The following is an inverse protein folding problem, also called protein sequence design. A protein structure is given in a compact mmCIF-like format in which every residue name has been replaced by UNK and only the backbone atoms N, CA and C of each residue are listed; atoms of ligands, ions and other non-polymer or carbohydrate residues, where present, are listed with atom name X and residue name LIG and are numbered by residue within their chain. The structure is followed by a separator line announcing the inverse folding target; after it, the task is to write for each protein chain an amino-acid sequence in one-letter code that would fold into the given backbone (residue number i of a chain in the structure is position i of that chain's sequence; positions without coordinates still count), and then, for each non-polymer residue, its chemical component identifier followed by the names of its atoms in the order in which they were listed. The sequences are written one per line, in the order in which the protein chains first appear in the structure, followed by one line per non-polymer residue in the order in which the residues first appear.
data_IF_107005676745
#
_entry.id   IF_107005676745
#
_cell.length_a   1.000
_cell.length_b   1.000
_cell.length_c   1.000
_cell.angle_alpha   90.00
_cell.angle_beta   90.00
_cell.angle_gamma   90.00
#
_symmetry.space_group_name_H-M   'P 1'
#
loop_
_entity.id
_entity.type
_entity.pdbx_description
1 polymer ?
#
# COMPACT_ATOMS: atom_id res chain seq x y z
N UNK A 1 25.41 7.35 -23.60
CA UNK A 1 24.57 6.62 -22.32
C UNK A 1 23.87 5.50 -22.64
N UNK A 2 23.57 5.55 -23.78
CA UNK A 2 22.09 4.63 -24.27
C UNK A 2 22.56 3.16 -24.31
N UNK A 3 23.95 2.98 -24.84
CA UNK A 3 24.33 1.26 -25.26
C UNK A 3 24.60 0.45 -23.88
N UNK A 4 24.69 1.02 -22.29
CA UNK A 4 24.87 0.19 -21.30
C UNK A 4 23.24 -0.09 -20.66
N UNK A 5 22.50 0.63 -21.26
CA UNK A 5 20.97 0.39 -20.59
C UNK A 5 20.50 -0.54 -21.30
N UNK A 6 20.56 -1.21 -22.72
CA UNK A 6 20.31 -1.91 -23.80
C UNK A 6 20.98 -3.05 -23.84
N UNK A 7 22.44 -3.25 -22.98
CA UNK A 7 23.05 -4.75 -23.00
C UNK A 7 22.55 -5.24 -21.56
N UNK A 8 22.21 -4.30 -20.33
CA UNK A 8 21.96 -4.44 -19.21
C UNK A 8 20.62 -5.09 -19.14
N UNK A 9 19.40 -5.03 -20.16
CA UNK A 9 17.78 -5.46 -20.15
C UNK A 9 17.93 -6.44 -21.33
N UNK A 10 18.88 -6.55 -22.04
CA UNK A 10 19.25 -8.39 -23.05
C UNK A 10 19.59 -9.05 -22.20
N UNK A 11 20.88 -8.55 -20.67
CA UNK A 11 21.34 -9.78 -20.18
C UNK A 11 19.87 -9.80 -18.75
N UNK A 12 19.13 -9.69 -18.49
CA UNK A 12 17.70 -9.65 -17.16
C UNK A 12 16.88 -10.36 -18.11
N UNK A 13 17.15 -10.03 -19.56
CA UNK A 13 15.84 -10.72 -20.29
C UNK A 13 16.19 -12.16 -20.29
N UNK A 14 17.56 -12.17 -21.03
CA UNK A 14 18.11 -13.75 -20.57
C UNK A 14 17.96 -14.62 -19.41
N UNK A 15 18.14 -13.96 -18.55
CA UNK A 15 18.22 -14.53 -16.92
C UNK A 15 16.57 -14.91 -16.27
N UNK A 16 15.97 -14.01 -16.33
CA UNK A 16 14.78 -14.25 -15.90
C UNK A 16 13.69 -14.65 -16.88
N UNK A 17 13.78 -14.63 -17.88
CA UNK A 17 12.32 -14.86 -18.60
C UNK A 17 11.23 -13.83 -18.82
N UNK A 18 10.21 -14.18 -19.57
CA UNK A 18 9.36 -13.01 -19.65
C UNK A 18 8.52 -13.22 -18.20
N UNK A 19 8.63 -12.05 -17.53
CA UNK A 19 7.43 -11.38 -16.61
C UNK A 19 6.23 -12.05 -17.12
N UNK A 20 5.65 -11.33 -18.11
CA UNK A 20 4.33 -11.85 -18.86
C UNK A 20 4.11 -12.26 -20.32
N UNK A 21 3.63 -13.03 -20.63
CA UNK A 21 3.62 -13.58 -21.81
C UNK A 21 2.00 -13.90 -22.12
N UNK A 22 1.63 -13.01 -23.31
CA UNK A 22 0.41 -13.49 -24.04
C UNK A 22 0.50 -13.42 -25.23
N UNK A 23 -0.35 -14.99 -25.24
CA UNK A 23 -0.49 -15.51 -26.85
C UNK A 23 -1.37 -15.86 -27.48
N UNK A 24 -1.64 -15.64 -28.38
CA UNK A 24 -3.10 -16.02 -29.16
C UNK A 24 -4.57 -15.46 -28.56
N UNK A 25 -4.25 -14.69 -27.98
CA UNK A 25 -5.19 -14.39 -26.65
C UNK A 25 -6.87 -13.41 -27.57
N UNK A 26 -7.93 -14.42 -27.42
CA UNK A 26 -9.21 -14.09 -27.77
C UNK A 26 -10.02 -13.96 -26.72
N UNK A 27 -11.23 -13.02 -26.99
CA UNK A 27 -11.83 -13.16 -26.00
C UNK A 27 -13.43 -12.05 -26.47
N UNK A 28 -14.37 -12.86 -26.17
CA UNK A 28 -15.68 -13.00 -26.64
C UNK A 28 -16.66 -12.64 -25.33
N UNK A 29 -17.58 -11.25 -26.09
CA UNK A 29 -18.65 -10.95 -24.89
C UNK A 29 -19.94 -11.65 -25.33
N UNK A 30 -20.50 -12.06 -24.52
CA UNK A 30 -21.75 -13.13 -24.75
C UNK A 30 -23.39 -11.70 -24.58
N UNK A 31 -23.60 -11.45 -26.10
CA UNK A 31 -24.82 -10.41 -25.68
C UNK A 31 -26.02 -10.96 -25.07
N UNK A 32 -26.89 -10.39 -25.05
CA UNK A 32 -28.68 -10.71 -24.50
C UNK A 32 -29.54 -11.48 -25.84
N UNK A 33 -28.89 -11.26 -26.73
CA UNK A 33 -29.54 -12.12 -28.24
C UNK A 33 -28.23 -13.17 -28.05
N UNK A 34 -27.54 -14.00 -27.32
CA UNK A 34 -26.44 -15.06 -27.51
C UNK A 34 -26.16 -14.75 -28.28
N UNK A 35 -25.72 -13.50 -29.34
CA UNK A 35 -24.63 -13.96 -30.44
C UNK A 35 -23.62 -13.54 -29.73
N UNK A 36 -22.30 -14.17 -30.04
CA UNK A 36 -20.61 -13.21 -29.25
C UNK A 36 -20.38 -12.42 -29.81
N UNK A 37 -19.93 -11.48 -29.25
CA UNK A 37 -19.24 -10.09 -29.99
C UNK A 37 -17.50 -10.32 -29.53
N UNK A 38 -16.81 -10.57 -30.74
CA UNK A 38 -15.60 -10.51 -30.57
C UNK A 38 -14.56 -9.41 -30.71
N UNK A 39 -13.75 -9.19 -29.12
CA UNK A 39 -13.43 -8.16 -28.48
C UNK A 39 -12.11 -8.30 -29.02
N UNK A 40 -11.65 -9.14 -28.73
CA UNK A 40 -10.15 -9.57 -29.42
C UNK A 40 -10.18 -10.51 -29.87
N UNK A 41 -9.25 -10.52 -30.84
CA UNK A 41 -9.09 -12.20 -31.94
C UNK A 41 -8.13 -12.80 -32.05
N UNK A 42 -6.75 -12.50 -31.90
CA UNK A 42 -5.35 -12.45 -31.73
C UNK A 42 -4.11 -11.17 -31.16
N UNK A 43 -4.43 -11.45 -29.77
CA UNK A 43 -3.47 -10.71 -29.32
C UNK A 43 -2.35 -11.27 -28.67
N UNK A 44 -1.31 -10.94 -29.13
CA UNK A 44 -0.15 -11.37 -28.77
C UNK A 44 1.08 -10.31 -28.77
N UNK A 45 1.64 -10.77 -26.82
CA UNK A 45 2.88 -9.53 -26.54
C UNK A 45 3.41 -10.14 -25.35
N UNK A 46 4.63 -9.77 -25.05
CA UNK A 46 5.74 -10.15 -24.04
C UNK A 46 6.36 -8.77 -23.26
N UNK A 47 6.32 -8.95 -22.43
CA UNK A 47 6.57 -8.01 -21.15
C UNK A 47 7.63 -8.24 -20.12
N UNK A 48 8.77 -8.43 -20.44
CA UNK A 48 10.68 -8.72 -19.32
C UNK A 48 10.22 -7.64 -17.86
N UNK A 49 11.27 -7.76 -17.57
CA UNK A 49 11.35 -7.25 -15.87
C UNK A 49 11.71 -6.26 -16.78
N UNK A 50 11.47 -5.02 -15.83
CA UNK A 50 12.32 -3.79 -16.31
C UNK A 50 11.44 -3.03 -17.32
N UNK A 51 10.71 -3.50 -18.48
CA UNK A 51 10.37 -3.37 -19.20
C UNK A 51 9.13 -2.56 -19.62
N UNK A 52 8.80 -1.37 -20.16
CA UNK A 52 8.13 -0.94 -20.02
C UNK A 52 7.34 -1.24 -21.63
N UNK A 53 6.37 -1.57 -21.89
CA UNK A 53 5.34 -1.63 -23.11
C UNK A 53 4.09 -1.20 -23.20
N UNK A 54 3.76 -0.48 -24.43
CA UNK A 54 2.83 0.29 -24.59
C UNK A 54 1.81 -0.34 -25.38
N UNK A 55 0.80 -0.46 -24.92
CA UNK A 55 -0.38 -1.12 -26.42
C UNK A 55 -1.14 0.21 -27.05
N UNK A 56 -0.96 0.48 -28.61
CA UNK A 56 -1.50 1.55 -28.83
C UNK A 56 -2.49 1.04 -30.62
N UNK A 57 -3.26 1.72 -30.64
CA UNK A 57 -4.44 1.78 -31.17
C UNK A 57 -5.47 2.39 -31.23
N UNK A 58 -6.97 1.94 -32.10
CA UNK A 58 -7.85 2.73 -31.95
C UNK A 58 -8.89 2.74 -31.04
N UNK A 59 -10.18 3.46 -30.80
CA UNK A 59 -10.81 3.45 -29.74
C UNK A 59 -11.69 2.00 -30.37
N UNK A 60 -12.12 1.07 -29.24
CA UNK A 60 -12.52 0.07 -29.67
C UNK A 60 -12.05 -1.44 -30.01
N UNK A 61 -10.60 -1.09 -30.51
CA UNK A 61 -9.41 -2.13 -30.85
C UNK A 61 -9.27 -3.22 -29.92
N UNK A 62 -9.48 -3.35 -28.80
CA UNK A 62 -9.30 -4.09 -27.55
C UNK A 62 -8.32 -4.13 -26.91
N UNK A 63 -7.66 -2.80 -26.87
CA UNK A 63 -6.46 -2.63 -25.92
C UNK A 63 -6.87 -2.64 -24.66
N UNK A 64 -8.22 -2.19 -24.06
CA UNK A 64 -8.45 -2.48 -21.95
C UNK A 64 -9.22 -3.76 -22.20
N UNK A 65 -9.37 -4.19 -23.05
CA UNK A 65 -10.18 -5.53 -23.02
C UNK A 65 -9.12 -6.18 -22.68
N UNK A 66 -7.90 -6.36 -23.32
CA UNK A 66 -6.75 -7.50 -23.32
C UNK A 66 -6.39 -7.01 -22.17
N UNK A 67 -5.85 -5.85 -21.45
CA UNK A 67 -5.21 -5.05 -20.22
C UNK A 67 -6.09 -6.02 -19.20
N UNK A 68 -7.37 -5.97 -18.99
CA UNK A 68 -8.64 -6.15 -18.24
C UNK A 68 -8.97 -7.91 -17.95
N UNK A 69 -8.77 -8.69 -18.98
CA UNK A 69 -8.30 -9.77 -19.01
C UNK A 69 -6.97 -10.44 -18.19
N UNK A 70 -5.66 -10.08 -18.51
CA UNK A 70 -4.54 -10.40 -17.94
C UNK A 70 -4.96 -10.20 -16.23
N UNK A 71 -6.07 -9.10 -16.05
CA UNK A 71 -6.08 -8.93 -14.52
C UNK A 71 -7.47 -9.54 -13.85
N UNK A 72 -7.89 -10.30 -14.53
CA UNK A 72 -8.97 -11.09 -14.71
C UNK A 72 -10.35 -10.25 -14.20
N UNK A 73 -9.96 -9.11 -14.68
CA UNK A 73 -11.35 -8.19 -14.27
C UNK A 73 -12.07 -8.01 -15.77
N UNK A 74 -12.43 -8.85 -16.83
CA UNK A 74 -13.17 -8.91 -17.89
C UNK A 74 -14.78 -8.12 -17.23
N UNK A 75 -15.51 -7.39 -18.09
CA UNK A 75 -16.55 -7.19 -17.54
C UNK A 75 -17.56 -8.06 -17.90
N UNK A 76 -18.75 -8.66 -16.77
CA UNK A 76 -20.21 -8.97 -17.36
C UNK A 76 -19.83 -9.93 -17.92
N UNK A 77 -20.46 -10.46 -19.33
CA UNK A 77 -20.33 -11.32 -20.13
C UNK A 77 -18.83 -11.69 -21.14
N UNK A 78 -17.49 -11.36 -20.70
CA UNK A 78 -17.02 -11.07 -21.31
C UNK A 78 -15.87 -12.50 -20.96
N UNK A 79 -15.08 -13.56 -21.79
CA UNK A 79 -14.46 -14.60 -21.31
C UNK A 79 -13.28 -14.70 -22.15
N UNK A 80 -12.37 -15.44 -21.84
CA UNK A 80 -10.86 -15.64 -22.99
C UNK A 80 -11.84 -17.13 -23.36
N UNK A 81 -11.41 -16.98 -24.77
CA UNK A 81 -12.03 -18.04 -25.53
C UNK A 81 -10.96 -18.44 -26.21
N UNK A 82 -9.72 -18.53 -26.42
CA UNK A 82 -8.54 -19.00 -26.97
C UNK A 82 -7.54 -18.09 -26.48
N UNK A 83 -6.56 -18.68 -26.31
CA UNK A 83 -5.11 -18.56 -26.08
C UNK A 83 -4.60 -18.37 -24.79
N UNK A 84 -3.44 -17.97 -24.08
CA UNK A 84 -2.33 -18.25 -22.93
C UNK A 84 -1.83 -17.27 -22.59
N UNK A 85 -2.13 -16.68 -21.37
CA UNK A 85 -1.68 -15.79 -20.33
C UNK A 85 -0.87 -16.51 -19.40
N UNK A 86 0.20 -16.31 -19.84
CA UNK A 86 1.08 -16.56 -18.36
C UNK A 86 2.14 -15.04 -17.79
N UNK A 87 1.85 -15.48 -16.14
CA UNK A 87 2.60 -14.54 -15.33
C UNK A 87 3.58 -15.19 -14.37
N UNK A 88 4.98 -14.37 -14.95
CA UNK A 88 6.44 -15.41 -13.83
C UNK A 88 5.99 -17.16 -14.83
N UNK A 89 5.54 -16.88 -15.66
CA UNK A 89 6.07 -18.18 -16.29
C UNK A 89 4.44 -19.74 -15.80
N UNK A 90 3.78 -19.33 -15.14
CA UNK A 90 2.04 -19.74 -14.53
C UNK A 90 1.45 -19.27 -15.49
N UNK A 91 0.53 -20.13 -16.16
CA UNK A 91 -0.96 -19.70 -16.80
C UNK A 91 -1.64 -20.16 -15.93
N UNK A 92 -2.50 -18.22 -15.84
CA UNK A 92 -3.57 -18.04 -15.50
C UNK A 92 -4.68 -17.51 -16.65
N UNK A 93 -4.51 -17.80 -17.89
CA UNK A 93 -5.79 -17.59 -18.50
C UNK A 93 -7.22 -18.71 -17.77
N UNK A 94 -8.03 -18.49 -17.91
CA UNK A 94 -9.41 -18.84 -17.21
C UNK A 94 -9.24 -19.59 -15.73
N UNK A 95 -7.70 -19.27 -14.83
CA UNK A 95 -8.20 -19.09 -13.60
C UNK A 95 -9.07 -18.81 -12.70
N UNK A 96 -9.60 -19.27 -11.37
CA UNK A 96 -10.28 -18.67 -10.69
C UNK A 96 -10.62 -17.53 -10.69
N UNK A 97 -11.68 -16.60 -10.19
CA UNK A 97 -11.24 -15.33 -9.25
C UNK A 97 -10.27 -14.95 -7.54
N UNK A 98 -10.31 -16.53 -6.86
CA UNK A 98 -9.81 -16.70 -6.00
C UNK A 98 -8.78 -16.67 -6.08
N UNK A 99 -7.88 -17.06 -7.43
CA UNK A 99 -6.48 -16.96 -7.89
C UNK A 99 -5.71 -15.96 -8.03
N UNK A 100 -6.71 -15.11 -9.27
CA UNK A 100 -6.76 -13.95 -9.37
C UNK A 100 -6.53 -12.92 -8.04
N UNK A 101 -7.63 -13.05 -7.25
CA UNK A 101 -7.34 -12.22 -5.89
C UNK A 101 -5.99 -11.91 -5.28
N UNK A 102 -5.14 -13.91 -5.30
CA UNK A 102 -4.16 -13.75 -4.78
C UNK A 102 -2.92 -12.74 -5.15
N UNK A 103 -3.20 -12.82 -6.86
CA UNK A 103 -2.46 -12.32 -7.24
C UNK A 103 -2.20 -10.29 -7.50
N UNK A 104 -3.38 -9.88 -7.52
CA UNK A 104 -3.69 -8.58 -7.42
C UNK A 104 -3.21 -8.11 -6.41
N UNK A 105 -2.67 -6.73 -6.41
CA UNK A 105 -2.48 -5.96 -5.26
C UNK A 105 -0.90 -6.45 -4.53
N UNK A 106 -0.66 -7.61 -5.04
CA UNK A 106 1.20 -8.65 -4.77
C UNK A 106 1.81 -8.60 -5.93
N UNK A 107 1.51 -8.90 -7.33
CA UNK A 107 2.52 -9.30 -8.31
C UNK A 107 1.94 -8.33 -9.33
N UNK A 108 0.32 -7.71 -9.75
CA UNK A 108 -0.02 -7.11 -10.60
C UNK A 108 -0.95 -6.10 -10.16
N UNK A 109 -1.02 -5.14 -10.74
CA UNK A 109 -1.54 -3.59 -10.13
C UNK A 109 -2.37 -2.62 -11.55
N UNK A 110 -3.05 -2.23 -11.05
CA UNK A 110 -4.26 -1.55 -12.39
C UNK A 110 -4.18 0.18 -12.03
N UNK A 111 -3.54 0.91 -12.60
CA UNK A 111 -3.62 2.67 -12.43
C UNK A 111 -4.49 3.01 -13.68
N UNK A 112 -6.04 3.48 -13.36
CA UNK A 112 -7.37 2.99 -14.02
C UNK A 112 -7.04 5.12 -14.32
N UNK A 113 -7.81 4.95 -15.64
CA UNK A 113 -7.80 5.91 -16.63
C UNK A 113 -8.01 7.38 -15.93
N UNK A 114 -9.15 7.49 -15.02
CA UNK A 114 -9.85 8.11 -14.07
C UNK A 114 -9.63 7.67 -12.84
N UNK A 115 -8.49 8.32 -11.58
CA UNK A 115 -8.54 8.07 -10.49
C UNK A 115 -9.41 8.28 -9.59
N UNK A 116 -10.43 9.54 -10.18
CA UNK A 116 -11.43 9.88 -9.12
C UNK A 116 -11.96 8.86 -8.70
N UNK A 117 -12.81 8.38 -9.94
CA UNK A 117 -14.03 7.25 -9.80
C UNK A 117 -13.76 6.33 -9.11
N UNK A 118 -12.47 5.72 -8.57
CA UNK A 118 -12.24 4.19 -8.06
C UNK A 118 -11.93 4.92 -6.77
N UNK A 119 -11.77 6.29 -6.21
CA UNK A 119 -12.27 6.17 -4.81
C UNK A 119 -13.18 6.80 -4.11
N UNK A 120 -13.64 5.96 -2.96
CA UNK A 120 -15.33 6.11 -2.74
C UNK A 120 -16.09 7.46 -2.20
N UNK A 121 -15.81 8.26 -2.30
CA UNK A 121 -16.23 9.85 -1.88
C UNK A 121 -16.91 9.61 -0.86
N UNK A 122 -17.24 9.01 0.05
CA UNK A 122 -18.41 8.58 1.79
C UNK A 122 -17.32 8.46 2.38
N UNK A 123 -16.10 8.10 2.20
CA UNK A 123 -14.59 7.33 2.68
C UNK A 123 -13.78 8.19 3.04
N UNK A 124 -13.09 7.87 3.99
CA UNK A 124 -11.47 8.73 3.95
C UNK A 124 -10.82 7.95 2.96
N UNK A 125 -9.78 9.10 2.82
CA UNK A 125 -8.38 7.96 1.60
C UNK A 125 -7.86 7.50 2.64
N UNK A 126 -7.49 7.80 3.70
CA UNK A 126 -6.97 6.46 4.67
C UNK A 126 -7.10 5.88 5.11
N UNK A 127 -8.93 5.53 5.13
CA UNK A 127 -9.04 4.26 5.09
C UNK A 127 -9.38 3.60 3.87
N UNK A 128 -9.60 3.77 2.91
CA UNK A 128 -8.86 3.56 1.91
C UNK A 128 -7.62 2.78 1.49
N UNK A 129 -6.88 3.50 1.99
CA UNK A 129 -5.25 2.90 2.04
C UNK A 129 -5.23 1.74 2.98
N UNK A 130 -5.81 2.07 4.21
CA UNK A 130 -5.81 0.77 5.20
C UNK A 130 -5.96 -0.27 4.96
N UNK A 131 -7.57 -0.52 3.91
CA UNK A 131 -8.25 -1.92 3.37
C UNK A 131 -7.47 -2.07 2.50
N UNK A 132 -7.02 -1.46 1.86
CA UNK A 132 -6.23 -2.09 0.63
C UNK A 132 -4.78 -2.79 1.01
N UNK A 133 -4.20 -2.37 2.15
CA UNK A 133 -2.83 -2.94 2.93
C UNK A 133 -3.62 -4.09 3.75
N UNK A 134 -4.73 -3.96 4.12
CA UNK A 134 -4.89 -5.65 5.09
C UNK A 134 -5.17 -6.13 4.18
N UNK A 135 -5.90 -6.01 2.93
CA UNK A 135 -6.37 -7.14 2.03
C UNK A 135 -5.19 -7.67 0.86
N UNK A 136 -4.06 -7.06 1.43
CA UNK A 136 -2.92 -7.83 0.79
C UNK A 136 -1.60 -8.37 1.66
N UNK A 137 -2.82 -8.40 3.12
CA UNK A 137 -1.46 -8.81 4.25
C UNK A 137 -0.32 -7.37 4.63
N UNK A 138 -0.43 -6.27 4.20
CA UNK A 138 0.52 -5.38 4.44
C UNK A 138 0.66 -4.39 5.16
N UNK A 139 -0.60 -5.17 6.28
CA UNK A 139 -1.15 -4.54 7.58
C UNK A 139 -0.31 -4.52 8.58
N UNK A 140 0.50 -3.73 9.45
CA UNK A 140 1.28 -4.05 10.04
C UNK A 140 2.17 -5.24 10.76
N UNK A 141 3.33 -5.33 10.87
CA UNK A 141 3.82 -7.07 10.96
C UNK A 141 3.32 -7.20 12.68
N UNK A 142 2.59 -8.41 12.71
CA UNK A 142 2.10 -8.89 13.79
C UNK A 142 3.29 -9.29 14.98
N UNK A 143 4.67 -9.51 14.61
CA UNK A 143 5.81 -10.18 15.23
C UNK A 143 5.99 -8.93 15.92
N UNK A 144 6.35 -8.07 14.77
CA UNK A 144 6.87 -7.43 15.53
C UNK A 144 6.15 -6.31 16.70
N UNK A 145 4.42 -6.36 16.71
CA UNK A 145 3.58 -6.09 17.86
C UNK A 145 3.77 -6.41 19.09
N UNK A 146 3.81 -8.03 18.80
CA UNK A 146 4.50 -8.95 19.97
C UNK A 146 5.72 -8.91 20.49
N UNK A 147 6.60 -8.63 19.85
CA UNK A 147 7.88 -8.35 20.75
C UNK A 147 7.79 -7.04 21.09
N UNK A 148 7.09 -5.49 20.79
CA UNK A 148 6.84 -4.46 21.51
C UNK A 148 6.15 -4.43 22.41
N UNK A 149 4.91 -5.46 22.35
CA UNK A 149 4.02 -5.82 23.77
C UNK A 149 5.31 -6.13 24.71
N UNK A 150 5.70 -7.55 24.33
CA UNK A 150 7.13 -8.18 25.99
C UNK A 150 7.95 -7.30 26.30
N UNK A 151 8.61 -6.30 24.84
CA UNK A 151 9.64 -5.36 25.61
C UNK A 151 8.73 -4.38 26.83
N UNK A 152 7.61 -4.01 26.19
CA UNK A 152 6.56 -3.21 27.30
C UNK A 152 6.41 -3.59 28.43
N UNK A 153 6.04 -4.64 28.98
CA UNK A 153 6.01 -5.70 29.80
C UNK A 153 7.34 -5.96 30.28
N UNK A 154 8.03 -5.55 30.24
CA UNK A 154 9.66 -6.04 31.13
C UNK A 154 10.92 -6.85 29.85
N UNK A 155 10.09 -7.93 29.44
CA UNK A 155 11.03 -8.63 28.56
C UNK A 155 12.06 -8.04 27.60
N UNK A 156 13.03 -9.22 27.53
CA UNK A 156 14.24 -9.13 26.86
C UNK A 156 13.26 -9.12 25.08
N UNK A 157 13.55 -8.50 24.28
CA UNK A 157 12.99 -9.14 22.60
C UNK A 157 14.00 -8.21 22.15
N UNK A 158 14.72 -9.20 21.15
CA UNK A 158 15.29 -9.05 19.75
C UNK A 158 14.34 -9.05 18.28
N UNK A 159 14.16 -8.11 18.09
CA UNK A 159 13.29 -7.84 17.05
C UNK A 159 14.05 -7.50 15.62
N UNK A 160 14.02 -8.75 14.57
CA UNK A 160 14.82 -8.06 13.65
C UNK A 160 13.51 -7.32 12.21
N UNK A 161 13.82 -5.98 12.33
CA UNK A 161 14.03 -5.11 11.64
C UNK A 161 14.09 -5.14 10.19
N UNK A 162 13.56 -4.69 9.37
CA UNK A 162 14.57 -3.81 8.26
C UNK A 162 15.06 -2.60 8.79
N UNK A 163 16.09 -2.40 7.75
CA UNK A 163 17.08 -1.40 8.00
C UNK A 163 17.39 -0.30 9.45
N UNK A 164 15.93 0.85 9.26
CA UNK A 164 16.12 2.14 9.53
C UNK A 164 15.37 1.86 11.35
N UNK A 165 14.51 1.27 11.92
CA UNK A 165 14.19 1.26 13.29
C UNK A 165 14.34 0.68 14.25
N UNK A 166 14.93 1.41 15.23
CA UNK A 166 15.77 1.16 16.38
C UNK A 166 14.51 0.65 17.37
N UNK A 167 14.93 -0.60 17.58
CA UNK A 167 13.94 -1.10 19.13
C UNK A 167 14.60 -0.74 20.55
N UNK A 168 13.50 0.18 21.21
CA UNK A 168 13.78 0.79 22.34
C UNK A 168 14.28 -0.83 23.35
N UNK A 169 15.01 -1.40 23.97
CA UNK A 169 14.76 -2.23 25.33
C UNK A 169 13.88 -1.72 26.42
N UNK A 170 13.35 -2.54 26.97
CA UNK A 170 12.84 -2.54 28.31
C UNK A 170 13.68 -1.64 29.20
N UNK A 171 14.76 -1.08 29.13
CA UNK A 171 15.85 -0.76 29.99
C UNK A 171 15.71 1.01 28.97
N UNK A 172 15.61 1.56 28.53
CA UNK A 172 15.76 2.62 27.52
C UNK A 172 14.09 3.26 27.76
N UNK A 173 13.47 2.76 27.81
CA UNK A 173 11.69 3.12 27.76
C UNK A 173 11.72 3.78 28.98
N UNK A 174 12.34 3.66 30.23
CA UNK A 174 12.08 4.43 31.49
C UNK A 174 12.60 5.87 31.28
N UNK A 175 13.76 5.84 30.44
CA UNK A 175 14.85 7.23 30.04
C UNK A 175 14.07 7.87 29.15
N UNK A 176 13.45 7.42 27.87
CA UNK A 176 12.40 7.94 26.65
C UNK A 176 11.20 8.85 27.63
N UNK A 177 10.44 7.70 28.24
CA UNK A 177 9.30 8.36 29.00
C UNK A 177 10.00 9.46 29.91
N UNK A 178 10.75 9.73 30.97
CA UNK A 178 11.43 10.71 31.35
C UNK A 178 11.29 11.50 30.31
N UNK A 179 12.52 11.93 29.02
CA UNK A 179 12.76 12.76 28.35
C UNK A 179 11.68 12.96 27.74
N UNK A 180 10.28 12.41 27.34
CA UNK A 180 9.22 12.59 26.67
C UNK A 180 8.39 13.97 27.53
N UNK A 181 8.38 13.33 28.93
CA UNK A 181 7.39 14.47 30.01
C UNK A 181 8.29 15.55 30.26
N UNK A 182 9.89 15.91 29.95
CA UNK A 182 10.27 16.80 30.00
C UNK A 182 9.70 17.57 28.71
N UNK A 183 9.89 16.88 27.77
CA UNK A 183 9.26 17.76 26.03
C UNK A 183 8.11 18.15 26.26
N UNK A 184 7.30 17.47 26.71
CA UNK A 184 5.70 17.74 26.73
C UNK A 184 5.62 19.14 27.73
N UNK A 185 6.27 18.83 28.99
CA UNK A 185 6.13 20.25 29.82
C UNK A 185 7.30 21.53 29.05
N UNK A 186 8.35 21.27 28.55
CA UNK A 186 8.98 22.12 27.96
C UNK A 186 8.25 22.74 26.70
N UNK A 187 6.99 21.85 26.16
CA UNK A 187 6.01 22.62 25.12
C UNK A 187 4.93 23.34 25.73
N UNK A 188 5.17 23.68 26.95
CA UNK A 188 4.04 24.13 27.42
C UNK A 188 2.28 23.31 27.91
N UNK A 189 2.64 21.95 27.50
CA UNK A 189 1.79 21.14 27.73
C UNK A 189 1.29 20.66 29.31
N UNK A 190 0.59 20.86 29.87
CA UNK A 190 -0.11 20.59 31.47
C UNK A 190 -1.37 20.46 31.35
N UNK A 191 -1.59 19.76 32.87
CA UNK A 191 -3.07 19.36 33.13
C UNK A 191 -3.13 18.13 32.21
N UNK A 192 -4.82 18.07 32.47
CA UNK A 192 -5.50 16.80 31.56
C UNK A 192 -4.88 16.72 30.28
N UNK A 193 -4.75 17.31 29.75
CA UNK A 193 -3.61 17.15 28.15
C UNK A 193 -2.51 16.59 28.37
N UNK A 194 -1.40 16.66 29.31
CA UNK A 194 -0.17 16.38 29.61
C UNK A 194 -0.67 14.56 30.09
N UNK A 195 -1.19 14.64 31.12
CA UNK A 195 -1.88 13.08 31.33
C UNK A 195 -2.43 12.13 30.41
N UNK A 196 -2.65 12.94 29.61
CA UNK A 196 -3.64 12.08 28.28
C UNK A 196 -2.25 11.78 27.44
N UNK A 197 -1.80 12.71 27.09
CA UNK A 197 0.01 12.50 26.32
C UNK A 197 0.76 11.44 26.89
N UNK A 198 0.91 11.52 28.31
CA UNK A 198 1.90 10.57 29.10
C UNK A 198 1.03 8.87 28.98
N UNK A 199 -0.52 9.33 29.06
CA UNK A 199 -1.00 7.80 28.75
C UNK A 199 -0.80 7.36 27.76
N UNK A 200 -0.89 8.31 26.49
CA UNK A 200 -1.01 7.20 25.53
C UNK A 200 0.92 6.84 24.80
N UNK A 201 1.94 7.57 25.56
CA UNK A 201 3.13 7.22 25.15
C UNK A 201 3.40 5.68 25.54
N UNK A 202 2.22 5.79 26.93
CA UNK A 202 2.62 4.09 27.39
C UNK A 202 1.71 3.19 27.62
N UNK A 203 0.45 3.57 27.12
CA UNK A 203 -0.89 2.29 27.50
C UNK A 203 -1.55 2.17 25.94
N UNK A 204 -1.54 3.37 25.21
CA UNK A 204 -2.39 2.88 23.84
C UNK A 204 -1.37 2.86 22.89
N UNK A 205 -0.44 1.48 23.10
CA UNK A 205 -0.16 0.77 21.92
C UNK A 205 -1.04 0.07 21.55
N UNK A 206 -2.12 0.00 20.88
CA UNK A 206 -3.24 -0.66 20.44
C UNK A 206 -2.94 -0.87 19.00
N UNK A 207 -2.67 -1.67 18.06
CA UNK A 207 -2.61 -2.07 16.41
C UNK A 207 -3.59 -1.24 15.97
N UNK A 208 -3.13 -0.52 15.51
CA UNK A 208 -3.73 0.13 14.22
C UNK A 208 -5.12 1.07 14.86
N UNK A 209 -4.77 1.61 16.21
CA UNK A 209 -4.75 2.59 16.74
C UNK A 209 -4.16 4.17 16.02
N UNK A 210 -5.58 4.81 15.55
CA UNK A 210 -4.38 6.35 15.39
C UNK A 210 -3.53 7.03 16.44
N UNK A 211 -3.09 6.44 16.81
CA UNK A 211 -2.18 6.98 18.31
C UNK A 211 -1.37 7.96 18.10
N UNK A 212 -0.50 8.27 17.26
CA UNK A 212 0.25 9.79 16.72
C UNK A 212 -0.39 10.43 16.50
N UNK A 213 -1.30 10.46 15.61
CA UNK A 213 -2.17 11.36 14.80
C UNK A 213 -3.41 12.23 16.06
N UNK A 214 -3.84 10.75 16.89
CA UNK A 214 -4.45 11.60 18.33
C UNK A 214 -3.38 12.25 19.17
N UNK A 215 -2.16 12.35 19.40
CA UNK A 215 -1.32 12.98 20.18
C UNK A 215 -1.04 13.82 19.73
N UNK A 216 -0.29 13.46 18.59
CA UNK A 216 -0.59 15.37 17.65
C UNK A 216 -1.59 16.19 17.83
N UNK A 217 -2.75 16.00 17.42
CA UNK A 217 -4.58 16.44 17.59
C UNK A 217 -4.68 17.27 18.91
N UNK A 218 -4.38 16.16 20.01
CA UNK A 218 -4.56 16.56 21.30
C UNK A 218 -3.63 17.67 21.83
N UNK A 219 -2.45 17.55 21.15
CA UNK A 219 -1.39 18.52 22.05
C UNK A 219 -1.47 19.57 20.51
N UNK A 220 -2.01 20.09 19.85
CA UNK A 220 -2.34 20.93 19.14
C UNK A 220 -3.55 21.65 19.75
N UNK A 221 -4.69 20.99 19.94
CA UNK A 221 -5.55 21.52 20.67
C UNK A 221 -5.22 21.99 22.28
N UNK A 222 -4.59 21.95 22.83
CA UNK A 222 -4.15 21.75 24.10
C UNK A 222 -2.52 22.90 23.80
N UNK A 223 -2.79 23.74 22.45
CA UNK A 223 -1.95 24.87 21.98
C UNK A 223 -0.34 24.99 21.39
N UNK A 224 -0.22 23.74 21.27
CA UNK A 224 1.09 23.22 21.16
C UNK A 224 0.98 24.01 19.37
N UNK A 225 2.17 24.20 18.99
CA UNK A 225 2.65 24.32 17.41
C UNK A 225 2.67 23.51 16.88
N UNK A 226 2.04 22.89 15.45
CA UNK A 226 1.86 21.96 14.59
C UNK A 226 3.16 20.88 14.39
N UNK A 227 3.64 21.49 14.40
CA UNK A 227 5.69 20.99 13.73
C UNK A 227 5.83 20.57 14.92
N UNK A 228 5.98 20.99 16.22
CA UNK A 228 6.18 20.57 17.25
C UNK A 228 5.32 19.44 17.79
N UNK A 229 3.86 19.28 17.60
CA UNK A 229 3.58 18.39 17.73
C UNK A 229 3.53 16.89 17.05
N UNK A 230 3.97 17.14 16.33
CA UNK A 230 4.16 16.18 15.18
C UNK A 230 5.41 15.69 15.62
N UNK A 231 6.03 16.49 15.92
CA UNK A 231 7.12 15.53 16.71
C UNK A 231 7.47 15.72 17.61
N UNK A 232 6.76 15.45 18.74
CA UNK A 232 6.65 14.70 19.58
C UNK A 232 6.20 13.65 19.73
N UNK A 233 4.43 13.63 19.07
CA UNK A 233 4.25 12.50 18.87
C UNK A 233 5.04 11.26 17.61
N UNK A 234 5.69 12.20 16.38
CA UNK A 234 6.19 11.16 15.95
C UNK A 234 7.71 10.45 16.55
N UNK A 235 8.30 11.39 18.05
CA UNK A 235 9.43 10.74 18.58
C UNK A 235 9.08 9.95 19.68
N UNK A 236 7.66 10.39 20.54
CA UNK A 236 7.64 9.58 21.97
C UNK A 236 6.62 8.34 21.72
N UNK A 237 5.90 8.75 20.82
CA UNK A 237 4.55 6.96 20.73
C UNK A 237 5.40 6.29 20.13
N UNK A 238 5.78 5.64 20.77
CA UNK A 238 6.34 4.18 20.29
C UNK A 238 6.06 3.06 19.33
N UNK A 239 6.68 2.74 18.14
CA UNK A 239 5.75 1.67 17.45
C UNK A 239 5.06 2.47 15.97
N UNK A 240 5.42 2.24 14.82
CA UNK A 240 5.17 2.37 13.51
C UNK A 240 3.49 1.97 13.40
N UNK A 241 2.61 2.94 13.51
CA UNK A 241 1.31 2.65 13.03
C UNK A 241 0.86 2.24 11.71
N UNK A 242 0.13 2.11 11.89
CA UNK A 242 -0.60 1.50 10.11
C UNK A 242 -0.78 3.11 9.47
N UNK A 243 -1.47 4.50 10.70
CA UNK A 243 -1.23 5.80 10.08
C UNK A 243 -0.22 6.24 9.38
N UNK A 244 1.07 5.74 9.75
CA UNK A 244 2.54 6.47 9.30
C UNK A 244 3.03 5.81 8.51
N UNK A 245 2.65 4.64 8.06
CA UNK A 245 2.35 3.61 6.76
C UNK A 245 1.51 4.61 6.29
N UNK A 246 0.55 4.83 6.14
CA UNK A 246 -0.59 4.96 5.17
C UNK A 246 0.21 6.64 5.27
N UNK A 247 0.19 7.53 5.92
CA UNK A 247 0.89 8.83 5.44
C UNK A 247 2.59 8.54 4.94
N UNK A 248 3.39 7.72 5.01
CA UNK A 248 4.38 7.04 4.26
C UNK A 248 4.01 6.95 2.99
N UNK A 249 3.12 6.25 2.68
CA UNK A 249 3.01 5.67 1.31
C UNK A 249 2.46 7.05 0.22
N UNK A 250 1.42 7.75 1.15
CA UNK A 250 0.63 9.02 0.41
C UNK A 250 1.93 9.65 0.29
N UNK A 251 2.50 10.11 0.68
CA UNK A 251 3.94 11.33 0.88
C UNK A 251 4.94 10.72 -0.37
N UNK A 252 5.55 8.93 -0.20
CA UNK A 252 6.22 8.44 -1.54
C UNK A 252 5.14 8.83 -3.15
N UNK A 253 3.88 8.87 -2.79
CA UNK A 253 3.13 9.26 -4.15
C UNK A 253 3.06 10.16 -4.84
N UNK A 254 3.69 11.44 -3.38
CA UNK A 254 3.87 12.79 -4.06
C UNK A 254 3.07 13.80 -3.87
N UNK A 255 2.28 13.06 -2.46
CA UNK A 255 0.75 14.06 -1.94
C UNK A 255 1.77 14.74 -0.26
N UNK A 256 1.74 16.28 -1.12
CA UNK A 256 1.77 16.82 0.39
C UNK A 256 0.91 17.11 1.31
N UNK A 257 1.49 17.04 2.65
CA UNK A 257 0.94 17.02 3.98
C UNK A 257 -0.07 15.39 4.09
N UNK A 258 0.73 14.81 3.82
CA UNK A 258 0.25 13.31 3.64
C UNK A 258 -0.63 12.93 4.85
N UNK A 259 0.06 13.14 6.10
CA UNK A 259 -0.83 12.81 7.25
C UNK A 259 -2.42 13.65 7.10
N UNK A 260 -2.64 14.84 7.12
CA UNK A 260 -3.55 15.54 7.27
C UNK A 260 -4.79 15.54 6.08
N UNK A 261 -3.77 14.72 5.29
CA UNK A 261 -5.03 14.60 3.90
C UNK A 261 -5.33 13.12 3.92
N UNK A 262 -4.84 12.35 4.51
CA UNK A 262 -5.32 10.51 4.72
C UNK A 262 -6.69 10.63 5.74
N UNK A 263 -6.92 11.84 6.30
CA UNK A 263 -8.20 12.19 6.98
C UNK A 263 -9.33 13.09 5.83
N UNK A 264 -9.05 13.26 4.79
CA UNK A 264 -10.03 14.17 4.15
C UNK A 264 -10.74 13.29 3.28
N UNK A 265 -11.83 13.38 2.81
CA UNK A 265 -12.72 12.56 1.50
C UNK A 265 -11.76 13.27 0.02
N UNK A 266 -12.11 12.29 -0.54
CA UNK A 266 -11.85 12.18 -1.98
C UNK A 266 -12.32 14.03 -2.45
N UNK A 267 -11.92 14.30 -2.95
CA UNK A 267 -12.77 15.80 -3.62
C UNK A 267 -12.26 15.75 -4.90
#
# INVERSE_FOLDING_TARGET
MTDNTNATMLAMQKEHGPLLEVRNLAIDFTTDTGKPVHAVRDANFTVYPGQWVAIVGESGSGKSTSAMAVLGLLPGTGHVVNGSIKLDGEEIAGAKQSEFDKLRGTKMGLVPQDPMSNLNPVWRIGTQVKEALKANNMDVDHEKRSALAKALAGDEVEVKGNDDETFLGAKELPELMTEAKKALTEAGVSGEAFDKAVARFTNEWVPGSETRWRVADDLIKAGVADDQAWYLAKKYVIGSTMDDRIAGLLSEAGLPDAAPRARQFPH
#
